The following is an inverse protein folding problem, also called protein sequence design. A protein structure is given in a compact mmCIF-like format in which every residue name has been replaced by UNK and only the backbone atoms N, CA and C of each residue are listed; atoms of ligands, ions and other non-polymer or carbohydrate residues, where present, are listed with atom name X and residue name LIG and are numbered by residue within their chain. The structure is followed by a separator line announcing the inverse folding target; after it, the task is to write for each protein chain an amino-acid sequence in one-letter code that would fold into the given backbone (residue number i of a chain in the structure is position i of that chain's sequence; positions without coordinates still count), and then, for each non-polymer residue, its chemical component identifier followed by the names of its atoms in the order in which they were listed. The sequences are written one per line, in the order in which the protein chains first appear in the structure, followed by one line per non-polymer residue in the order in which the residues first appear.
data_IF_141809694836
#
_entry.id   IF_141809694836
#
_cell.length_a   1.000
_cell.length_b   1.000
_cell.length_c   1.000
_cell.angle_alpha   90.00
_cell.angle_beta   90.00
_cell.angle_gamma   90.00
#
_symmetry.space_group_name_H-M   'P 1'
#
loop_
_entity.id
_entity.type
_entity.pdbx_description
1 polymer ?
#
# COMPACT_ATOMS: atom_id res chain seq x y z
N UNK A 1 9.30 -16.35 14.23
CA UNK A 1 9.67 -15.51 15.38
C UNK A 1 9.34 -14.00 15.29
N UNK A 2 9.30 -13.68 14.30
CA UNK A 2 8.49 -12.24 14.49
C UNK A 2 7.62 -12.22 13.79
N UNK A 3 6.51 -12.53 13.56
CA UNK A 3 5.19 -12.69 13.95
C UNK A 3 4.52 -13.07 15.21
N UNK A 4 5.28 -14.18 15.96
CA UNK A 4 5.21 -14.24 17.27
C UNK A 4 5.40 -13.02 17.59
N UNK A 5 6.69 -12.23 18.01
CA UNK A 5 6.71 -10.73 18.18
C UNK A 5 5.46 -10.04 18.29
N UNK A 6 5.62 -9.85 17.40
CA UNK A 6 4.27 -9.43 16.76
C UNK A 6 3.05 -9.47 17.40
N UNK A 7 2.04 -11.03 17.72
CA UNK A 7 1.58 -11.10 18.78
C UNK A 7 1.81 -10.64 19.32
N UNK A 8 2.63 -10.44 20.20
CA UNK A 8 3.05 -10.11 21.68
C UNK A 8 2.79 -8.42 22.10
N UNK A 9 3.33 -7.69 21.01
CA UNK A 9 3.39 -6.71 20.58
C UNK A 9 1.63 -6.09 20.59
N UNK A 10 0.70 -6.85 19.35
CA UNK A 10 -0.58 -6.70 19.41
C UNK A 10 -1.10 -6.81 20.55
N UNK A 11 -0.91 -7.93 21.29
CA UNK A 11 -1.45 -7.73 22.88
C UNK A 11 -1.41 -7.00 23.90
N UNK A 12 -0.21 -6.39 24.06
CA UNK A 12 -0.02 -5.32 24.72
C UNK A 12 -0.12 -3.97 24.76
N UNK A 13 -0.42 -3.96 23.30
CA UNK A 13 -0.83 -2.44 22.57
C UNK A 13 -2.51 -2.44 22.87
N UNK A 14 -3.01 -3.75 22.82
CA UNK A 14 -4.84 -3.46 23.46
C UNK A 14 -5.09 -4.12 24.49
N UNK A 15 -4.56 -4.76 25.33
CA UNK A 15 -5.33 -4.79 26.39
C UNK A 15 -5.29 -3.87 27.45
N UNK A 16 -4.46 -2.56 26.93
CA UNK A 16 -4.97 -1.08 27.45
C UNK A 16 -4.05 -1.06 29.30
N UNK A 17 -3.32 -1.58 29.44
CA UNK A 17 -2.65 -1.50 30.35
C UNK A 17 -0.99 -1.19 30.83
N UNK A 18 -0.84 -0.68 29.36
CA UNK A 18 0.15 -0.06 29.39
C UNK A 18 -0.13 1.30 28.79
N UNK A 19 0.23 2.99 28.53
CA UNK A 19 0.21 4.13 27.98
C UNK A 19 0.92 3.69 26.86
N UNK A 20 1.85 3.29 26.49
CA UNK A 20 2.81 2.80 25.93
C UNK A 20 3.88 1.92 26.25
N UNK A 21 4.01 1.39 24.71
CA UNK A 21 4.82 -0.16 24.93
C UNK A 21 5.67 0.14 23.76
N UNK A 22 7.11 -0.96 24.42
CA UNK A 22 8.47 -0.84 23.27
C UNK A 22 8.26 -2.14 22.33
N UNK A 23 8.63 -1.46 20.98
CA UNK A 23 8.72 -3.01 20.03
C UNK A 23 9.81 -3.69 20.08
N UNK A 24 10.82 -3.51 21.14
CA UNK A 24 12.02 -3.68 20.86
C UNK A 24 12.30 -4.89 20.68
N UNK A 25 11.16 -6.05 21.11
CA UNK A 25 11.28 -7.28 20.90
C UNK A 25 10.60 -7.90 18.87
N UNK A 26 9.94 -7.27 18.65
CA UNK A 26 9.83 -6.93 17.19
C UNK A 26 10.93 -6.85 16.62
N UNK A 27 10.85 -5.59 16.63
CA UNK A 27 12.17 -4.80 16.07
C UNK A 27 13.68 -6.05 16.18
N UNK A 28 13.71 -6.07 17.06
CA UNK A 28 15.40 -7.51 16.97
C UNK A 28 14.86 -8.60 16.01
N UNK A 29 13.47 -8.90 16.43
CA UNK A 29 13.05 -10.21 15.60
C UNK A 29 13.03 -10.51 14.25
N UNK A 30 12.66 -8.79 13.66
CA UNK A 30 12.24 -8.64 12.52
C UNK A 30 13.53 -7.83 11.61
N UNK A 31 14.70 -7.18 12.36
CA UNK A 31 15.87 -6.65 12.37
C UNK A 31 17.07 -8.28 11.82
N UNK A 32 16.95 -9.07 12.69
CA UNK A 32 17.20 -10.30 12.19
C UNK A 32 17.43 -11.11 11.21
N UNK A 33 15.96 -10.54 10.51
CA UNK A 33 15.66 -11.09 8.77
C UNK A 33 15.84 -9.98 7.36
N UNK A 34 15.68 -9.12 8.16
CA UNK A 34 15.76 -7.97 7.60
C UNK A 34 17.19 -6.85 7.91
N UNK A 35 18.13 -7.01 7.90
CA UNK A 35 19.41 -6.42 8.57
C UNK A 35 19.39 -5.21 8.48
N UNK A 36 18.97 -4.33 6.80
CA UNK A 36 18.94 -2.74 6.71
C UNK A 36 17.87 -2.18 7.82
N UNK A 37 16.75 -3.25 8.93
CA UNK A 37 16.17 -2.72 9.64
C UNK A 37 16.49 -2.84 11.38
N UNK A 38 17.93 -3.17 11.47
CA UNK A 38 18.65 -3.26 12.42
C UNK A 38 18.81 -2.23 12.59
N UNK A 39 19.57 -1.12 11.92
CA UNK A 39 20.17 -0.22 11.87
C UNK A 39 19.24 1.00 12.57
N UNK A 40 19.89 1.94 13.37
CA UNK A 40 19.49 2.86 13.94
C UNK A 40 19.13 4.53 12.57
N UNK A 41 19.25 4.07 11.57
CA UNK A 41 19.21 5.32 10.49
C UNK A 41 17.62 5.04 10.04
N UNK A 42 17.16 5.99 9.30
CA UNK A 42 15.60 6.39 8.73
C UNK A 42 15.33 5.04 7.71
N UNK A 43 14.19 4.52 7.74
CA UNK A 43 13.93 3.83 6.46
C UNK A 43 12.34 4.52 6.42
N UNK A 44 11.99 3.63 4.72
CA UNK A 44 10.80 3.54 4.00
C UNK A 44 9.82 2.92 4.98
N UNK A 45 8.58 4.09 5.31
CA UNK A 45 7.82 3.40 5.77
C UNK A 45 6.62 2.39 5.06
N UNK A 46 6.94 2.11 3.41
CA UNK A 46 6.10 1.84 2.47
C UNK A 46 7.03 0.24 2.64
N UNK A 47 8.51 0.15 2.55
CA UNK A 47 9.19 -0.88 2.32
C UNK A 47 9.16 -1.98 4.08
N UNK A 48 9.05 -1.23 4.73
CA UNK A 48 9.07 -1.83 6.14
C UNK A 48 7.56 -2.51 5.97
N UNK A 49 6.50 -1.96 5.89
CA UNK A 49 4.98 -2.40 5.41
C UNK A 49 4.74 -3.74 5.03
N UNK A 50 5.66 -4.13 3.95
CA UNK A 50 5.85 -4.84 2.21
C UNK A 50 6.20 -5.95 3.62
N UNK A 51 7.17 -6.08 3.97
CA UNK A 51 8.73 -6.72 4.98
C UNK A 51 7.55 -7.15 6.21
N UNK A 52 6.68 -6.64 6.98
CA UNK A 52 5.91 -7.24 7.90
C UNK A 52 4.71 -7.77 7.70
N UNK A 53 4.25 -7.65 6.66
CA UNK A 53 3.31 -8.06 5.46
C UNK A 53 3.53 -9.78 5.27
N UNK A 54 4.64 -9.59 4.07
CA UNK A 54 5.32 -10.61 4.00
C UNK A 54 5.76 -11.83 4.76
N UNK A 55 6.22 -11.63 6.46
CA UNK A 55 6.76 -12.33 7.13
C UNK A 55 5.41 -13.06 7.77
N UNK A 56 4.56 -12.04 8.20
CA UNK A 56 3.09 -12.39 8.77
C UNK A 56 2.57 -13.56 7.98
N UNK A 57 2.26 -13.11 6.78
CA UNK A 57 1.98 -13.91 5.38
C UNK A 57 2.48 -15.32 5.73
N UNK A 58 3.75 -15.01 5.35
CA UNK A 58 4.49 -17.14 5.42
C UNK A 58 4.77 -17.54 6.97
N UNK A 59 4.65 -16.86 8.09
CA UNK A 59 4.61 -17.39 9.24
C UNK A 59 2.88 -17.91 9.50
N UNK A 60 2.11 -17.36 8.81
CA UNK A 60 0.41 -17.94 9.23
C UNK A 60 0.04 -18.93 8.01
N UNK A 61 0.83 -19.13 6.87
CA UNK A 61 0.55 -19.89 5.98
C UNK A 61 0.86 -21.18 6.70
N UNK A 62 2.16 -20.92 6.73
CA UNK A 62 3.15 -22.22 7.58
C UNK A 62 2.11 -23.22 8.48
N UNK A 63 1.51 -22.71 9.35
CA UNK A 63 0.25 -22.83 10.36
C UNK A 63 -0.76 -23.53 10.01
N UNK A 64 -1.64 -22.58 8.53
CA UNK A 64 -2.47 -22.92 8.02
C UNK A 64 -2.27 -24.15 7.51
N UNK A 65 -1.16 -24.10 6.99
CA UNK A 65 -0.88 -25.61 5.89
C UNK A 65 -0.86 -27.11 6.60
N UNK A 66 0.06 -26.49 7.96
CA UNK A 66 0.24 -27.71 9.24
C UNK A 66 -0.92 -28.31 9.35
N UNK A 67 -2.02 -27.40 9.88
CA UNK A 67 -3.52 -27.73 10.30
C UNK A 67 -4.16 -28.36 9.44
N UNK A 68 -4.53 -27.67 8.14
CA UNK A 68 -4.97 -28.34 6.80
C UNK A 68 -4.49 -28.48 5.50
N UNK A 69 -3.93 -29.29 5.29
CA UNK A 69 -2.85 -30.05 4.12
C UNK A 69 -4.39 -29.70 2.65
N UNK A 70 -3.86 -29.40 2.30
CA UNK A 70 -4.63 -28.89 0.80
C UNK A 70 -4.89 -27.39 -0.38
N UNK A 71 -5.58 -27.35 -0.96
CA UNK A 71 -5.26 -26.55 -2.47
C UNK A 71 -5.19 -25.01 -1.32
N UNK A 72 -6.02 -24.85 -0.64
CA UNK A 72 -6.12 -23.64 -0.01
C UNK A 72 -5.02 -23.20 1.29
N UNK A 73 -4.08 -24.46 1.60
CA UNK A 73 -2.72 -24.05 2.10
C UNK A 73 -1.60 -23.00 1.45
N UNK A 74 -2.10 -21.80 0.05
CA UNK A 74 -0.89 -21.14 0.26
C UNK A 74 -1.72 -19.53 0.62
N UNK A 75 -2.99 -19.37 1.04
CA UNK A 75 -3.51 -18.58 1.38
C UNK A 75 -3.27 -18.26 3.10
N UNK A 76 -3.26 -16.76 3.58
CA UNK A 76 -2.97 -16.62 5.38
C UNK A 76 -4.64 -15.52 5.48
N UNK A 77 -4.57 -14.94 6.52
CA UNK A 77 -5.07 -13.80 6.69
C UNK A 77 -4.83 -12.55 6.08
N UNK A 78 -3.19 -12.63 5.76
CA UNK A 78 -3.12 -11.56 5.00
C UNK A 78 -3.28 -11.29 3.42
N UNK A 79 -3.20 -13.00 2.77
CA UNK A 79 -3.86 -12.84 1.57
C UNK A 79 -5.27 -11.86 1.39
N UNK A 80 -6.14 -12.87 2.48
CA UNK A 80 -7.69 -12.75 2.32
C UNK A 80 -7.90 -10.86 3.12
N UNK A 81 -6.91 -10.45 3.33
CA UNK A 81 -7.57 -8.89 3.97
C UNK A 81 -6.86 -7.36 3.15
N UNK A 82 -5.38 -8.07 2.86
CA UNK A 82 -4.72 -7.02 1.96
C UNK A 82 -4.35 -6.96 0.32
N UNK A 83 -4.18 -8.91 0.28
CA UNK A 83 -3.98 -9.26 -1.12
C UNK A 83 -5.37 -8.39 -2.62
N UNK A 84 -4.90 -7.83 -3.17
CA UNK A 84 -5.21 -7.70 -4.56
C UNK A 84 -5.18 -8.05 -5.64
N UNK A 85 -6.02 -7.90 -6.72
CA UNK A 85 -5.02 -8.36 -7.88
C UNK A 85 -5.61 -7.22 -8.99
N UNK A 86 -4.85 -6.20 -9.75
CA UNK A 86 -4.51 -6.02 -11.12
C UNK A 86 -4.60 -6.91 -12.11
N UNK A 87 -5.51 -6.53 -12.98
CA UNK A 87 -5.32 -7.03 -14.83
C UNK A 87 -4.28 -6.03 -15.29
N UNK A 88 -3.71 -6.41 -16.29
CA UNK A 88 -2.78 -5.20 -17.07
C UNK A 88 -3.37 -5.97 -18.67
N UNK A 89 -4.13 -5.00 -19.48
CA UNK A 89 -4.69 -5.09 -20.54
C UNK A 89 -3.55 -4.76 -21.40
N UNK A 90 -2.77 -5.64 -22.32
CA UNK A 90 -1.50 -4.85 -23.23
C UNK A 90 -2.03 -5.80 -24.55
N UNK A 91 -2.30 -3.76 -25.33
CA UNK A 91 -2.55 -4.37 -26.17
C UNK A 91 -1.72 -4.01 -27.55
N UNK A 92 -1.25 -5.28 -28.36
CA UNK A 92 -0.17 -4.52 -29.38
C UNK A 92 -1.03 -3.67 -30.21
N UNK A 93 0.05 -2.25 -30.78
CA UNK A 93 -0.54 -1.49 -31.59
C UNK A 93 -0.92 -1.71 -33.13
N UNK A 94 0.42 -2.82 -33.27
CA UNK A 94 0.09 -2.99 -34.99
C UNK A 94 -1.05 -4.23 -35.58
N UNK A 95 -0.96 -5.25 -34.41
CA UNK A 95 -1.92 -6.67 -35.59
C UNK A 95 -2.95 -6.60 -33.86
N UNK A 96 -3.23 -5.55 -33.14
CA UNK A 96 -4.71 -5.43 -32.00
C UNK A 96 -4.73 -6.54 -31.20
N UNK A 97 -4.06 -7.46 -31.30
CA UNK A 97 -3.99 -8.44 -30.54
C UNK A 97 -4.08 -8.11 -28.99
N UNK A 98 -4.64 -8.52 -27.79
CA UNK A 98 -4.61 -8.17 -27.08
C UNK A 98 -4.59 -9.19 -25.90
N UNK A 99 -3.14 -8.99 -24.72
CA UNK A 99 -2.62 -9.88 -23.81
C UNK A 99 -3.36 -9.52 -22.28
N UNK A 100 -4.12 -10.32 -21.89
CA UNK A 100 -4.12 -10.37 -19.86
C UNK A 100 -2.67 -10.62 -19.68
N UNK A 101 -2.63 -9.84 -18.44
CA UNK A 101 -1.45 -9.87 -17.51
C UNK A 101 -2.04 -9.91 -16.16
N UNK A 102 -2.11 -10.84 -15.46
CA UNK A 102 -2.59 -10.72 -13.47
C UNK A 102 -1.41 -10.09 -13.05
N UNK A 103 -1.43 -9.54 -12.07
CA UNK A 103 -0.71 -9.01 -11.02
C UNK A 103 -1.01 -8.94 -9.61
N UNK A 104 -0.70 -9.54 -8.73
CA UNK A 104 -1.16 -9.46 -7.24
C UNK A 104 -0.68 -8.19 -6.39
N UNK A 105 -1.30 -7.38 -5.51
CA UNK A 105 -0.55 -6.30 -5.17
C UNK A 105 -1.03 -6.65 -3.35
N UNK A 106 -0.50 -6.20 -2.61
CA UNK A 106 -0.85 -5.65 -1.15
C UNK A 106 -1.29 -4.11 -0.85
N UNK A 107 -0.20 -3.48 -1.66
CA UNK A 107 0.17 -1.96 -1.91
C UNK A 107 -0.02 -1.56 -3.25
N UNK A 108 -0.90 -0.40 -3.26
CA UNK A 108 -0.78 0.01 -4.83
C UNK A 108 0.30 1.50 -4.61
N UNK A 109 0.95 1.60 -5.26
CA UNK A 109 1.67 2.70 -5.19
C UNK A 109 1.52 3.84 -6.22
N UNK A 110 0.68 4.81 -5.88
CA UNK A 110 0.33 5.52 -7.09
C UNK A 110 1.10 7.02 -7.44
N UNK A 111 1.06 7.24 -8.81
CA UNK A 111 1.59 8.31 -9.42
C UNK A 111 0.95 9.97 -8.83
N UNK A 112 1.57 10.85 -8.80
CA UNK A 112 1.14 12.02 -8.02
C UNK A 112 1.12 13.19 -9.19
N UNK A 113 0.21 13.17 -9.93
CA UNK A 113 0.08 13.92 -10.95
C UNK A 113 0.66 15.42 -11.75
N UNK A 114 0.51 16.03 -10.26
CA UNK A 114 0.30 17.53 -9.84
C UNK A 114 1.78 18.13 -8.86
N UNK A 115 2.30 18.84 -8.92
CA UNK A 115 3.73 19.76 -8.23
C UNK A 115 2.87 20.54 -7.47
N UNK A 116 1.78 20.58 -7.00
CA UNK A 116 0.64 21.82 -6.00
C UNK A 116 -0.28 21.11 -5.09
N UNK A 117 -1.29 20.49 -6.16
CA UNK A 117 -2.40 20.16 -5.31
C UNK A 117 -3.11 19.51 -6.35
N UNK A 118 -3.08 17.97 -5.87
CA UNK A 118 -4.56 16.84 -6.48
C UNK A 118 -5.38 16.40 -5.47
N UNK A 119 -6.46 15.48 -6.26
CA UNK A 119 -7.32 14.88 -5.42
C UNK A 119 -6.46 13.27 -5.37
N UNK A 120 -7.10 12.67 -4.29
CA UNK A 120 -6.82 11.13 -4.48
C UNK A 120 -7.19 10.36 -5.90
N UNK A 121 -8.13 10.69 -6.04
CA UNK A 121 -8.96 10.58 -7.51
C UNK A 121 -8.19 11.00 -8.70
N UNK A 122 -7.35 12.33 -8.44
CA UNK A 122 -6.64 12.03 -9.63
C UNK A 122 -5.52 11.10 -9.97
N UNK A 123 -5.27 11.32 -8.53
CA UNK A 123 -3.83 9.69 -8.63
C UNK A 123 -4.03 8.46 -9.23
N UNK A 124 -5.64 8.10 -8.68
CA UNK A 124 -6.38 6.47 -9.37
C UNK A 124 -6.47 6.94 -10.93
N UNK A 125 -7.33 7.81 -11.36
CA UNK A 125 -6.91 8.28 -12.94
C UNK A 125 -5.79 8.17 -12.92
N UNK A 126 -4.93 8.54 -13.04
CA UNK A 126 -3.39 8.87 -13.47
C UNK A 126 -3.31 7.01 -13.60
N UNK A 127 -3.12 6.40 -12.14
CA UNK A 127 -2.19 5.60 -12.42
C UNK A 127 -3.12 4.39 -13.34
N UNK A 128 -4.78 4.59 -13.60
CA UNK A 128 -5.49 3.23 -14.42
C UNK A 128 -5.57 4.49 -15.78
N UNK A 129 -5.18 5.28 -16.16
CA UNK A 129 -4.81 5.89 -17.46
C UNK A 129 -4.10 4.72 -18.43
N UNK A 130 -4.78 4.76 -19.52
CA UNK A 130 -4.37 3.55 -20.76
C UNK A 130 -3.04 4.60 -21.01
N UNK A 131 -1.40 4.12 -20.82
CA UNK A 131 -0.82 4.42 -21.05
C UNK A 131 -0.14 3.94 -22.80
N UNK A 132 1.03 4.41 -23.48
CA UNK A 132 1.63 4.07 -24.60
C UNK A 132 3.24 3.43 -24.30
N UNK A 133 3.47 2.53 -24.50
CA UNK A 133 4.99 1.57 -24.76
C UNK A 133 5.40 1.85 -25.79
N UNK A 134 5.89 2.95 -25.93
CA UNK A 134 6.56 3.03 -27.23
C UNK A 134 8.18 3.34 -27.13
N UNK A 135 9.15 3.39 -28.41
CA UNK A 135 10.58 3.41 -28.15
C UNK A 135 11.16 2.13 -27.65
N UNK A 136 11.99 2.70 -26.01
CA UNK A 136 12.73 1.93 -25.96
C UNK A 136 12.06 0.95 -24.77
N UNK A 137 10.60 1.15 -24.27
CA UNK A 137 9.78 0.41 -23.88
C UNK A 137 8.64 -0.85 -24.73
N UNK A 138 8.99 -0.78 -25.92
CA UNK A 138 8.58 -1.67 -26.82
C UNK A 138 8.57 -3.14 -26.46
N UNK A 139 7.61 -3.67 -26.71
CA UNK A 139 7.31 -5.03 -26.09
C UNK A 139 6.99 -6.22 -27.32
N UNK A 140 7.68 -7.58 -27.05
CA UNK A 140 7.71 -8.18 -28.18
C UNK A 140 6.11 -9.01 -28.41
N UNK A 141 5.73 -8.66 -29.34
CA UNK A 141 4.39 -9.27 -29.93
C UNK A 141 4.84 -10.86 -30.16
N UNK A 142 4.28 -11.83 -29.47
CA UNK A 142 4.11 -13.30 -30.24
C UNK A 142 3.47 -13.52 -31.50
N UNK A 143 2.16 -12.69 -31.72
CA UNK A 143 1.84 -12.46 -32.89
C UNK A 143 2.36 -11.73 -34.36
N UNK A 144 3.28 -10.87 -34.20
CA UNK A 144 4.23 -10.03 -34.59
C UNK A 144 5.82 -10.46 -35.70
N UNK A 145 5.67 -11.22 -34.04
CA UNK A 145 7.19 -11.95 -33.90
C UNK A 145 8.34 -10.95 -33.59
N UNK A 146 8.40 -9.53 -33.37
CA UNK A 146 8.92 -8.53 -33.57
C UNK A 146 8.32 -7.51 -32.09
N UNK A 147 9.16 -6.50 -31.79
CA UNK A 147 9.25 -5.80 -30.91
C UNK A 147 7.87 -4.72 -31.72
N UNK A 148 6.90 -4.04 -30.63
CA UNK A 148 5.89 -3.44 -31.56
C UNK A 148 5.39 -2.44 -29.97
N UNK A 149 4.92 -0.98 -30.48
CA UNK A 149 4.64 -0.45 -29.61
C UNK A 149 2.98 -1.15 -28.91
N UNK A 150 2.99 -1.04 -27.94
CA UNK A 150 1.47 -1.10 -27.30
C UNK A 150 0.91 -0.36 -26.43
N UNK A 151 -0.44 -0.24 -26.11
CA UNK A 151 -0.62 0.62 -25.28
C UNK A 151 -1.64 -0.44 -24.04
N UNK A 152 -1.24 -0.14 -23.16
CA UNK A 152 -1.52 -0.99 -21.57
C UNK A 152 -2.05 -0.21 -21.11
N UNK A 153 -3.19 -1.00 -20.12
CA UNK A 153 -4.37 -0.50 -19.32
C UNK A 153 -4.22 -1.34 -17.94
N UNK A 154 -4.28 -0.23 -17.32
CA UNK A 154 -4.68 -1.31 -15.39
C UNK A 154 -6.01 -1.21 -15.47
N UNK A 155 -6.41 -2.75 -14.69
CA UNK A 155 -8.05 -3.08 -14.09
C UNK A 155 -7.42 -3.29 -12.60
N UNK A 156 -8.81 -3.11 -11.84
CA UNK A 156 -8.96 -3.76 -10.84
C UNK A 156 -9.68 -5.37 -10.67
N UNK A 157 -8.97 -6.55 -10.65
CA UNK A 157 -9.57 -7.74 -11.23
C UNK A 157 -9.81 -8.09 -9.81
N UNK A 158 -9.21 -8.01 -9.04
CA UNK A 158 -10.03 -8.50 -7.36
C UNK A 158 -9.56 -7.16 -6.43
N UNK A 159 -10.48 -6.33 -5.73
CA UNK A 159 -10.29 -5.62 -5.25
C UNK A 159 -9.80 -6.35 -2.95
N UNK A 160 -8.48 -5.40 -2.40
CA UNK A 160 -8.48 -6.42 -1.12
C UNK A 160 -9.96 -6.13 -0.37
N UNK A 161 -9.94 -6.92 0.83
CA UNK A 161 -10.64 -6.06 1.50
C UNK A 161 -10.18 -4.53 2.44
N UNK A 162 -8.94 -4.76 2.46
CA UNK A 162 -8.39 -3.48 2.89
C UNK A 162 -7.35 -2.61 1.86
N UNK A 163 -7.15 -1.53 1.04
CA UNK A 163 -6.58 -1.18 0.45
C UNK A 163 -5.84 -0.43 1.42
N UNK A 164 -4.44 -0.36 1.03
CA UNK A 164 -3.29 0.70 1.13
C UNK A 164 -2.59 0.95 -0.08
N UNK A 165 -3.20 2.70 -0.29
CA UNK A 165 -2.24 3.39 -1.13
C UNK A 165 -1.24 3.99 -0.58
N UNK A 166 0.06 3.62 -1.43
CA UNK A 166 1.21 4.73 -1.04
C UNK A 166 1.28 5.99 -1.85
N UNK A 167 1.53 6.94 -1.47
CA UNK A 167 1.95 8.16 -2.58
C UNK A 167 3.13 8.02 -2.41
N UNK A 168 3.53 7.88 -3.91
CA UNK A 168 5.00 7.99 -4.39
C UNK A 168 5.40 9.48 -4.54
N UNK A 169 5.53 10.21 -3.56
CA UNK A 169 6.15 11.39 -2.99
C UNK A 169 7.51 11.59 -3.04
N UNK A 170 8.72 10.40 -3.29
CA UNK A 170 9.72 10.38 -3.33
C UNK A 170 10.80 10.26 -4.75
N UNK A 171 11.06 11.15 -5.52
CA UNK A 171 11.56 10.79 -7.04
C UNK A 171 12.77 11.12 -6.90
N UNK A 172 13.71 10.47 -7.99
CA UNK A 172 14.62 11.23 -8.25
C UNK A 172 15.06 12.14 -9.35
N UNK A 173 15.69 12.80 -9.16
CA UNK A 173 16.07 14.16 -9.97
C UNK A 173 17.30 14.31 -10.40
N UNK A 174 17.69 13.44 -11.42
CA UNK A 174 19.22 13.10 -11.74
C UNK A 174 20.01 12.51 -10.14
N UNK A 175 21.11 13.08 -9.52
CA UNK A 175 21.81 12.91 -8.63
C UNK A 175 20.79 12.95 -7.14
N UNK A 176 20.25 13.53 -7.03
CA UNK A 176 19.46 14.33 -5.69
C UNK A 176 17.79 13.42 -5.89
N UNK A 177 17.91 13.20 -5.03
CA UNK A 177 16.35 12.69 -4.66
C UNK A 177 15.42 13.92 -3.80
N UNK A 178 13.94 14.04 -4.13
CA UNK A 178 13.34 15.20 -4.08
C UNK A 178 12.08 14.10 -3.27
N UNK A 179 11.23 15.21 -2.48
CA UNK A 179 10.01 14.95 -1.87
C UNK A 179 9.38 15.56 -2.38
N UNK A 180 7.93 15.21 -2.83
CA UNK A 180 7.02 15.75 -3.44
C UNK A 180 6.09 16.33 -2.25
N UNK A 181 6.02 17.56 -2.05
CA UNK A 181 4.85 18.31 -1.47
C UNK A 181 3.44 19.08 -1.46
N UNK A 182 3.10 18.00 -2.73
CA UNK A 182 2.32 18.11 -3.20
C UNK A 182 0.81 18.04 -2.30
N UNK A 183 0.11 18.56 -1.81
CA UNK A 183 -1.03 18.70 -1.26
C UNK A 183 -2.32 17.79 -1.75
N UNK A 184 -2.60 16.37 -1.21
CA UNK A 184 -3.52 15.51 -1.40
C UNK A 184 -4.67 15.08 -1.07
N UNK A 185 -5.62 16.11 -1.37
CA UNK A 185 -6.89 15.39 -0.78
C UNK A 185 -7.72 13.93 -1.25
N UNK A 186 -8.01 13.32 0.58
CA UNK A 186 -8.68 12.53 0.16
C UNK A 186 -9.82 12.06 1.04
N UNK A 187 -11.05 11.29 0.20
CA UNK A 187 -12.08 11.21 1.23
C UNK A 187 -11.57 10.37 2.41
N UNK A 188 -12.62 10.87 3.44
CA UNK A 188 -12.44 10.42 4.83
C UNK A 188 -13.53 8.57 4.81
N UNK A 189 -14.51 9.34 3.50
CA UNK A 189 -15.49 7.76 3.43
C UNK A 189 -16.38 7.71 2.04
N UNK A 190 -16.48 6.71 1.96
CA UNK A 190 -16.85 7.02 0.19
C UNK A 190 -16.11 6.81 -0.91
N UNK A 191 -14.79 6.65 -0.42
CA UNK A 191 -14.26 6.22 -1.80
C UNK A 191 -14.80 4.75 -2.75
N UNK A 192 -15.21 5.57 -3.89
CA UNK A 192 -15.48 4.22 -4.90
C UNK A 192 -14.45 3.84 -5.81
N UNK A 193 -14.40 2.79 -6.06
CA UNK A 193 -12.58 2.04 -6.73
C UNK A 193 -14.09 1.57 -7.89
N UNK A 194 -15.47 1.52 -7.81
CA UNK A 194 -15.74 0.69 -9.25
C UNK A 194 -15.14 1.29 -10.70
N UNK A 195 -15.00 2.65 -10.71
CA UNK A 195 -14.76 2.70 -12.01
C UNK A 195 -13.36 2.31 -12.29
N UNK A 196 -12.71 1.60 -11.56
CA UNK A 196 -11.59 1.27 -11.81
C UNK A 196 -11.46 -0.41 -11.86
N UNK A 197 -12.66 -1.12 -11.68
CA UNK A 197 -12.53 -2.76 -12.02
C UNK A 197 -13.81 -3.14 -12.69
N UNK A 198 -13.29 -4.02 -12.98
CA UNK A 198 -14.52 -4.97 -14.10
C UNK A 198 -15.86 -5.25 -13.61
N UNK A 199 -16.97 -4.29 -14.43
CA UNK A 199 -18.29 -4.15 -14.30
C UNK A 199 -19.01 -5.67 -13.02
N UNK A 200 -18.54 -6.91 -13.40
CA UNK A 200 -18.59 -7.84 -12.76
C UNK A 200 -18.98 -7.49 -11.74
N UNK A 201 -17.65 -7.18 -10.90
CA UNK A 201 -17.12 -6.69 -9.55
C UNK A 201 -17.79 -5.49 -8.53
N UNK A 202 -18.53 -5.05 -9.54
CA UNK A 202 -19.75 -3.19 -9.00
C UNK A 202 -19.93 -3.67 -7.71
N UNK A 203 -20.56 -4.56 -6.63
CA UNK A 203 -20.96 -4.61 -6.00
C UNK A 203 -20.29 -4.29 -5.04
N UNK A 204 -20.12 -3.77 -3.89
CA UNK A 204 -19.27 -3.52 -2.95
C UNK A 204 -17.61 -3.12 -2.51
N UNK A 205 -17.41 -1.89 -3.17
CA UNK A 205 -16.40 -1.28 -3.56
C UNK A 205 -15.98 0.12 -2.79
N UNK A 206 -16.89 0.48 -1.65
CA UNK A 206 -17.35 1.78 -1.03
C UNK A 206 -15.97 1.01 0.12
N UNK A 207 -14.89 2.45 0.26
CA UNK A 207 -13.71 2.38 1.36
C UNK A 207 -14.11 3.22 1.99
N UNK A 208 -13.65 3.41 3.60
CA UNK A 208 -13.32 4.34 4.44
C UNK A 208 -12.28 4.73 5.26
N UNK A 209 -11.63 5.65 5.33
CA UNK A 209 -10.68 5.93 5.41
C UNK A 209 -9.89 5.26 7.13
N UNK A 210 -9.37 4.59 7.80
CA UNK A 210 -9.03 4.11 9.31
C UNK A 210 -7.66 4.37 9.67
N UNK A 211 -6.54 4.74 8.76
CA UNK A 211 -5.48 4.97 9.48
C UNK A 211 -4.54 5.78 7.87
N UNK A 212 -3.78 6.90 8.44
CA UNK A 212 -3.02 7.62 7.68
C UNK A 212 -1.50 7.27 8.35
N UNK A 213 -0.40 6.97 7.51
CA UNK A 213 0.75 7.37 7.75
C UNK A 213 1.80 8.64 7.17
N UNK A 214 1.93 9.31 8.25
CA UNK A 214 2.55 10.82 7.78
C UNK A 214 3.84 10.73 8.31
N UNK A 215 4.56 11.43 6.73
CA UNK A 215 6.04 11.97 6.69
C UNK A 215 6.28 13.16 7.00
N UNK A 216 7.22 13.60 7.83
CA UNK A 216 7.84 15.13 7.90
C UNK A 216 9.19 15.54 7.15
N UNK A 217 9.76 16.18 6.83
CA UNK A 217 11.60 16.44 6.56
C UNK A 217 11.47 15.20 5.75
N UNK A 218 13.04 15.13 5.54
CA UNK A 218 13.67 14.25 3.67
C UNK A 218 13.87 12.86 3.91
N UNK A 219 14.03 12.18 3.24
CA UNK A 219 14.27 9.89 2.96
C UNK A 219 15.27 10.26 4.58
N UNK A 220 16.12 10.90 4.10
CA UNK A 220 17.22 10.67 4.80
C UNK A 220 17.55 11.47 6.59
N UNK A 221 16.20 11.99 6.59
CA UNK A 221 16.47 13.27 8.21
C UNK A 221 14.55 13.83 7.90
N UNK A 222 13.72 12.64 8.42
CA UNK A 222 12.70 13.04 8.41
C UNK A 222 12.25 12.48 9.72
N UNK A 223 10.57 12.13 9.74
CA UNK A 223 9.97 11.56 11.05
C UNK A 223 8.29 11.58 10.20
N UNK A 224 7.74 10.02 10.86
CA UNK A 224 6.91 9.99 10.65
C UNK A 224 5.98 9.67 11.63
N UNK A 225 4.56 9.88 11.88
CA UNK A 225 3.64 9.40 12.31
C UNK A 225 2.11 9.48 12.51
N UNK A 226 1.64 8.80 13.24
CA UNK A 226 0.12 7.77 12.50
C UNK A 226 -1.18 8.51 13.16
N UNK A 227 -2.02 8.56 11.83
CA UNK A 227 -3.40 8.93 12.40
C UNK A 227 -4.23 8.16 12.15
N UNK A 228 -4.87 7.34 13.43
CA UNK A 228 -5.94 5.89 13.35
C UNK A 228 -7.32 6.30 13.91
N UNK A 229 -8.28 5.64 13.39
CA UNK A 229 -9.28 6.07 13.74
C UNK A 229 -9.85 4.35 14.86
N UNK A 230 -10.34 5.23 15.58
CA UNK A 230 -11.15 4.11 16.63
C UNK A 230 -11.93 3.37 16.24
N UNK A 231 -11.91 1.83 16.15
CA UNK A 231 -13.15 1.12 15.63
C UNK A 231 -14.35 0.95 16.52
N UNK A 232 -14.69 1.40 17.69
CA UNK A 232 -15.39 1.21 18.57
C UNK A 232 -16.07 3.14 18.35
N UNK A 233 -14.98 3.61 19.05
CA UNK A 233 -15.46 5.25 19.20
C UNK A 233 -15.68 6.49 18.05
N UNK A 234 -15.44 5.37 16.63
CA UNK A 234 -14.88 6.73 15.57
C UNK A 234 -14.15 7.80 15.81
N UNK A 235 -13.42 7.99 16.77
CA UNK A 235 -12.46 9.27 16.92
C UNK A 235 -11.27 9.20 16.29
N UNK A 236 -11.08 9.78 16.08
CA UNK A 236 -9.29 10.02 15.52
C UNK A 236 -8.61 10.70 16.27
N UNK A 237 -7.27 9.76 16.77
CA UNK A 237 -5.91 10.04 17.18
C UNK A 237 -4.88 9.67 16.55
N UNK A 238 -4.03 10.82 16.88
CA UNK A 238 -2.50 11.13 16.58
C UNK A 238 -1.70 10.51 17.47
N UNK A 239 -1.07 9.42 16.85
CA UNK A 239 0.35 8.87 17.32
C UNK A 239 1.90 9.15 16.84
N UNK A 240 2.34 10.06 17.71
CA UNK A 240 3.95 10.36 17.31
C UNK A 240 4.71 9.66 18.36
N UNK A 241 5.36 8.63 18.55
CA UNK A 241 5.62 7.68 18.98
C UNK A 241 4.98 7.33 20.43
N UNK A 242 5.67 7.38 21.34
CA UNK A 242 5.25 7.56 22.92
C UNK A 242 4.06 8.49 23.03
N UNK A 243 3.39 9.72 22.34
CA UNK A 243 2.06 10.74 22.58
C UNK A 243 0.88 10.11 21.72
N UNK A 244 0.43 10.54 22.54
CA UNK A 244 -1.00 10.18 21.77
C UNK A 244 -2.04 11.25 21.94
N UNK A 245 -2.77 11.66 20.91
CA UNK A 245 -3.78 13.20 21.06
C UNK A 245 -4.80 12.79 20.38
N UNK A 246 -5.96 12.53 20.73
CA UNK A 246 -7.31 12.87 20.28
C UNK A 246 -7.24 14.18 19.08
N UNK A 247 -7.52 13.75 18.02
CA UNK A 247 -7.87 15.05 16.78
C UNK A 247 -9.02 14.44 16.55
N UNK A 248 -9.40 16.23 15.66
CA UNK A 248 -10.65 16.33 15.48
C UNK A 248 -10.90 15.83 13.90
N UNK A 249 -11.58 15.38 12.45
CA UNK A 249 -11.86 14.82 11.56
C UNK A 249 -11.09 16.17 10.71
N UNK A 250 -11.53 16.83 10.69
CA UNK A 250 -10.49 18.18 10.02
C UNK A 250 -9.34 18.45 9.82
N UNK A 251 -8.37 18.06 10.95
CA UNK A 251 -6.90 17.67 11.32
C UNK A 251 -6.72 16.29 10.02
N UNK A 252 -7.20 15.36 10.10
CA UNK A 252 -6.81 13.80 9.71
C UNK A 252 -6.37 14.40 8.02
N UNK A 253 -7.11 15.80 7.02
CA UNK A 253 -6.58 15.89 6.07
C UNK A 253 -5.04 16.75 6.45
N UNK A 254 -4.03 16.30 5.78
CA UNK A 254 -2.38 16.56 5.92
C UNK A 254 -1.33 16.02 4.40
N UNK A 255 -1.33 17.41 4.35
CA UNK A 255 0.39 17.73 3.12
C UNK A 255 1.12 16.08 3.56
N UNK A 256 1.30 15.97 5.00
CA UNK A 256 2.15 14.85 4.96
C UNK A 256 1.80 13.57 4.83
N UNK A 257 0.28 13.41 4.34
CA UNK A 257 0.34 12.33 4.28
C UNK A 257 1.16 10.82 3.03
N UNK A 258 1.41 10.07 3.91
CA UNK A 258 2.06 9.12 3.38
C UNK A 258 1.49 7.55 2.48
N UNK A 259 0.97 6.92 3.46
CA UNK A 259 0.44 5.69 3.29
C UNK A 259 -1.07 5.83 3.78
N UNK A 260 -2.08 5.39 3.08
CA UNK A 260 -3.35 6.03 3.03
C UNK A 260 -3.86 4.49 3.28
N UNK A 261 -4.87 3.71 4.80
CA UNK A 261 -5.53 2.31 4.74
C UNK A 261 -7.17 2.67 4.68
N UNK A 262 -7.26 2.02 3.84
CA UNK A 262 -9.03 1.77 3.63
C UNK A 262 -9.76 1.08 3.58
#
# INVERSE_FOLDING_TARGET
ESATAFGYLMSDMWLGEFDCVSPEVFRSALGARYPTFSERTQQDAQEFLICVLNELHEALKKVRAQLWPGPGSETSIITQLFEGQLSYDITCLECKTTTDKPEIFTVLSLPIPSESTCSLQDCLKCFFQQDKLTWNNQIHCSWCGTKQDAAVKATIAKAPQIVIFHLKRFEWQGNYKKKLLTDICYPLSNLDLSPYSYPLFHKNSEYSLCAVVNHSGLLDGGHYTAFCKHSVTKNWYSFDDSQITKIPNSSVQTEAAYLLFY
#
